data_IF_746847428899
#
_entry.id   IF_746847428899
#
_cell.length_a   1.000
_cell.length_b   1.000
_cell.length_c   1.000
_cell.angle_alpha   90.00
_cell.angle_beta   90.00
_cell.angle_gamma   90.00
#
_symmetry.space_group_name_H-M   'P 1'
#
loop_
_entity.id
_entity.type
_entity.pdbx_description
1 polymer ?
#
# COMPACT_ATOMS: atom_id res chain seq x y z
N UNK A 1 60.39 26.54 2.18
CA UNK A 1 59.87 26.02 0.90
C UNK A 1 59.45 24.58 1.49
N UNK A 2 58.92 24.67 3.34
CA UNK A 2 58.37 23.23 3.74
C UNK A 2 56.84 23.86 4.28
N UNK A 3 55.91 25.59 3.53
CA UNK A 3 54.95 25.54 3.77
C UNK A 3 53.97 25.42 2.32
N UNK A 4 54.51 25.50 1.23
CA UNK A 4 53.55 24.89 0.15
C UNK A 4 53.38 23.44 -0.07
N UNK A 5 54.30 22.64 0.30
CA UNK A 5 54.21 21.05 0.22
C UNK A 5 52.93 20.74 1.18
N UNK A 6 52.71 21.59 2.32
CA UNK A 6 51.37 20.90 3.40
C UNK A 6 50.30 21.85 2.52
N UNK A 7 49.94 22.64 1.75
CA UNK A 7 48.88 23.29 1.05
C UNK A 7 48.51 22.24 -0.26
N UNK A 8 49.26 22.03 -0.52
CA UNK A 8 49.16 20.94 -2.03
C UNK A 8 48.07 19.12 -1.41
N UNK A 9 49.00 19.00 0.00
CA UNK A 9 48.13 17.78 -0.02
C UNK A 9 47.24 18.15 0.82
N UNK A 10 46.38 19.12 1.04
CA UNK A 10 45.02 19.69 1.87
C UNK A 10 43.84 19.63 0.62
N UNK A 11 44.30 20.14 -0.34
CA UNK A 11 43.47 19.99 -1.28
C UNK A 11 43.23 18.99 -2.46
N UNK A 12 44.13 17.93 -2.04
CA UNK A 12 44.24 16.51 -2.80
C UNK A 12 43.35 16.04 -1.91
N UNK A 13 43.61 16.03 -0.85
CA UNK A 13 43.00 15.26 0.74
C UNK A 13 41.28 15.70 0.76
N UNK A 14 41.21 16.95 0.31
CA UNK A 14 39.73 17.64 0.01
C UNK A 14 38.81 17.01 -1.11
N UNK A 15 39.31 17.05 -2.36
CA UNK A 15 38.70 16.49 -3.49
C UNK A 15 39.05 14.85 -3.63
N UNK A 16 39.41 14.09 -2.85
CA UNK A 16 38.93 12.72 -2.54
C UNK A 16 37.91 12.63 -1.90
N UNK A 17 37.89 13.50 -0.39
CA UNK A 17 36.94 13.17 0.32
C UNK A 17 35.66 13.75 -0.10
N UNK A 18 35.42 14.96 -0.95
CA UNK A 18 34.33 15.25 -1.62
C UNK A 18 33.96 13.87 -2.65
N UNK A 19 34.34 13.24 -3.62
CA UNK A 19 33.97 12.56 -3.96
C UNK A 19 34.14 10.80 -3.46
N UNK A 20 34.48 10.16 -2.57
CA UNK A 20 33.54 9.91 -1.74
C UNK A 20 32.44 10.19 -1.19
N UNK A 21 32.14 10.60 -0.62
CA UNK A 21 31.17 11.99 -0.17
C UNK A 21 29.76 11.19 -2.10
N UNK A 22 30.09 11.18 -2.52
CA UNK A 22 28.83 10.82 -3.79
C UNK A 22 28.71 9.72 -3.83
N UNK A 23 29.33 8.60 -3.14
CA UNK A 23 29.37 7.23 -3.32
C UNK A 23 28.38 6.72 -2.02
N UNK A 24 28.12 7.16 -1.38
CA UNK A 24 26.87 6.82 -0.11
C UNK A 24 25.91 7.58 -0.56
N UNK A 25 24.89 6.15 -1.03
CA UNK A 25 23.40 6.31 -0.88
C UNK A 25 22.56 6.23 -2.25
N UNK A 26 23.46 4.86 -2.88
CA UNK A 26 22.24 4.39 -4.04
C UNK A 26 22.05 2.66 -2.90
N UNK A 27 21.53 3.06 -1.94
CA UNK A 27 20.59 1.27 -1.68
C UNK A 27 19.97 1.25 -2.74
N UNK A 28 20.21 0.31 -3.80
CA UNK A 28 19.69 -0.38 -4.80
C UNK A 28 18.36 -0.71 -4.04
N UNK A 29 17.26 -0.17 -4.49
CA UNK A 29 16.08 -0.42 -3.99
C UNK A 29 15.42 -1.51 -4.56
N UNK A 30 15.05 -2.38 -3.64
CA UNK A 30 14.95 -4.04 -3.91
C UNK A 30 13.58 -4.06 -5.07
N UNK A 31 14.14 -4.32 -6.25
CA UNK A 31 13.04 -4.50 -7.32
C UNK A 31 12.13 -5.44 -6.94
N UNK A 32 10.35 -4.99 -7.22
CA UNK A 32 9.38 -6.03 -6.88
C UNK A 32 8.51 -6.61 -7.67
N UNK A 33 9.28 -6.04 -9.70
CA UNK A 33 8.82 -6.56 -10.28
C UNK A 33 9.62 -6.89 -11.81
N UNK A 34 9.21 -7.61 -12.19
CA UNK A 34 10.41 -7.78 -13.47
C UNK A 34 9.99 -6.74 -14.61
N UNK A 35 9.05 -6.38 -14.59
CA UNK A 35 8.40 -5.10 -15.21
C UNK A 35 8.95 -3.92 -14.40
N UNK A 36 9.43 -2.85 -15.34
CA UNK A 36 9.74 -1.47 -15.05
C UNK A 36 8.53 -0.46 -14.49
N UNK A 37 7.40 -0.51 -15.21
CA UNK A 37 7.08 0.78 -15.52
C UNK A 37 5.52 -0.35 -15.69
N UNK A 38 4.37 0.53 -15.30
CA UNK A 38 2.92 -0.02 -16.03
C UNK A 38 1.52 0.10 -14.97
N UNK A 39 0.26 0.08 -15.67
CA UNK A 39 -0.81 0.34 -15.20
C UNK A 39 -1.88 -1.20 -15.01
N UNK A 40 -2.37 -1.47 -13.98
CA UNK A 40 -3.07 -2.52 -13.09
C UNK A 40 -4.36 -1.87 -12.81
N UNK A 41 -5.15 -2.24 -13.59
CA UNK A 41 -7.09 -1.86 -13.47
C UNK A 41 -7.40 -3.00 -12.78
N UNK A 42 -7.89 -2.67 -11.65
CA UNK A 42 -8.16 -3.90 -10.66
C UNK A 42 -10.21 -3.84 -10.15
N UNK A 43 -10.54 -4.75 -10.61
CA UNK A 43 -12.27 -5.12 -9.92
C UNK A 43 -12.31 -5.74 -8.54
N UNK A 44 -13.10 -5.11 -7.65
CA UNK A 44 -13.58 -6.23 -6.73
C UNK A 44 -15.14 -5.68 -6.25
N UNK A 45 -15.71 -6.61 -6.08
CA UNK A 45 -16.64 -6.67 -5.59
C UNK A 45 -17.06 -7.04 -3.79
N UNK A 46 -17.70 -5.34 -3.83
CA UNK A 46 -17.71 -5.31 -2.79
C UNK A 46 -19.68 -5.44 -2.20
N UNK A 47 -20.26 -6.73 -1.81
CA UNK A 47 -21.70 -6.32 -1.65
C UNK A 47 -22.74 -5.90 -3.05
N UNK A 48 -22.46 -6.30 -3.83
CA UNK A 48 -22.43 -6.04 -5.26
C UNK A 48 -22.98 -4.54 -5.61
N UNK A 49 -21.47 -4.05 -5.20
CA UNK A 49 -20.87 -3.01 -5.76
C UNK A 49 -19.37 -3.20 -6.41
N UNK A 50 -19.45 -2.62 -7.65
CA UNK A 50 -18.16 -2.84 -8.14
C UNK A 50 -17.36 -1.90 -7.66
N UNK A 51 -15.74 -1.56 -7.28
CA UNK A 51 -14.91 -1.30 -6.53
C UNK A 51 -13.97 -1.21 -7.79
N UNK A 52 -12.98 -0.31 -8.70
CA UNK A 52 -12.27 -0.12 -9.40
C UNK A 52 -11.09 0.32 -8.59
N UNK A 53 -10.12 0.01 -9.07
CA UNK A 53 -8.89 0.72 -8.57
C UNK A 53 -7.73 0.61 -9.38
N UNK A 54 -6.68 1.50 -9.77
CA UNK A 54 -5.61 1.57 -10.71
C UNK A 54 -4.38 1.88 -9.81
N UNK A 55 -3.66 0.68 -10.14
CA UNK A 55 -2.34 0.60 -9.92
C UNK A 55 -1.74 1.16 -10.77
N UNK A 56 -1.07 2.26 -10.94
CA UNK A 56 0.17 2.71 -11.25
C UNK A 56 1.55 2.54 -10.61
N UNK A 57 2.75 1.97 -11.40
CA UNK A 57 3.64 1.65 -10.85
C UNK A 57 5.05 2.03 -11.70
N UNK A 58 6.19 2.06 -11.52
CA UNK A 58 7.65 2.83 -11.57
C UNK A 58 8.34 2.28 -11.45
N UNK A 59 9.46 2.30 -11.48
CA UNK A 59 11.04 1.73 -11.07
C UNK A 59 10.48 0.11 -10.08
N UNK A 60 10.05 -0.99 -11.51
CA UNK A 60 10.36 -2.47 -11.34
C UNK A 60 9.17 -2.27 -10.08
N UNK A 61 8.76 -0.99 -9.65
CA UNK A 61 7.47 -1.59 -8.30
C UNK A 61 8.15 -1.11 -7.43
N UNK A 62 9.57 -0.11 -7.28
CA UNK A 62 9.75 0.82 -5.88
C UNK A 62 8.90 1.96 -5.72
N UNK A 63 8.18 2.17 -7.08
CA UNK A 63 7.32 3.40 -6.83
C UNK A 63 5.97 3.08 -6.76
N UNK A 64 4.58 3.12 -6.25
CA UNK A 64 3.38 3.06 -6.59
C UNK A 64 2.27 3.70 -5.93
N UNK A 65 1.42 3.98 -6.94
CA UNK A 65 0.58 4.69 -6.61
C UNK A 65 -0.80 3.94 -7.03
N UNK A 66 -2.44 3.92 -5.64
CA UNK A 66 -3.00 3.33 -5.93
C UNK A 66 -4.33 4.39 -5.82
N UNK A 67 -4.88 4.43 -7.03
CA UNK A 67 -5.97 5.40 -7.37
C UNK A 67 -7.33 4.62 -6.84
N UNK A 68 -7.96 4.71 -5.79
CA UNK A 68 -9.84 3.87 -5.50
C UNK A 68 -10.59 5.65 -5.67
N UNK A 69 -11.68 5.28 -6.06
CA UNK A 69 -13.10 5.84 -5.95
C UNK A 69 -13.77 5.01 -4.91
N UNK A 70 -14.16 5.84 -3.43
CA UNK A 70 -14.47 5.26 -2.77
C UNK A 70 -16.18 6.42 -2.37
N UNK A 71 -17.38 6.02 -2.73
CA UNK A 71 -18.54 6.76 -2.21
C UNK A 71 -18.58 8.65 -3.01
N UNK A 72 -17.83 8.12 -4.53
CA UNK A 72 -17.41 9.53 -5.05
C UNK A 72 -16.38 10.34 -4.42
N UNK A 73 -15.70 9.95 -3.89
CA UNK A 73 -14.32 10.47 -3.60
C UNK A 73 -13.70 10.05 -3.66
N UNK A 74 -12.28 10.51 -4.61
CA UNK A 74 -11.24 9.82 -4.77
C UNK A 74 -10.19 9.59 -4.14
N UNK A 75 -9.51 8.77 -4.13
CA UNK A 75 -8.63 8.53 -2.60
C UNK A 75 -7.35 8.05 -3.15
N UNK A 76 -5.73 8.32 -2.80
CA UNK A 76 -4.80 7.89 -3.49
C UNK A 76 -3.70 7.52 -2.80
N UNK A 77 -3.63 6.03 -2.77
CA UNK A 77 -2.08 5.57 -1.66
C UNK A 77 -0.94 5.32 -2.68
N UNK A 78 0.09 5.86 -1.92
CA UNK A 78 1.51 6.08 -2.26
C UNK A 78 1.96 5.31 -1.37
N UNK A 79 2.77 4.69 -2.57
CA UNK A 79 4.07 4.02 -1.74
C UNK A 79 5.57 3.89 -2.36
N UNK A 80 6.42 5.16 -1.70
CA UNK A 80 7.62 5.37 -2.30
C UNK A 80 8.46 5.69 -1.40
N UNK A 81 9.58 5.04 -1.35
CA UNK A 81 10.66 4.65 -0.81
C UNK A 81 10.29 3.97 0.31
N UNK A 82 9.74 2.93 0.92
CA UNK A 82 8.87 2.04 1.53
C UNK A 82 8.22 2.99 2.63
N UNK A 83 7.59 4.04 1.93
CA UNK A 83 6.69 5.05 2.97
C UNK A 83 5.49 4.91 2.40
N UNK A 84 4.50 4.53 3.28
CA UNK A 84 2.62 4.68 2.87
C UNK A 84 2.27 5.82 3.37
N UNK A 85 1.48 6.62 2.17
CA UNK A 85 0.84 7.99 2.73
C UNK A 85 -0.59 7.24 1.69
N UNK A 86 -1.19 7.97 2.56
CA UNK A 86 -3.10 8.17 2.22
C UNK A 86 -3.66 9.51 2.26
N UNK A 87 -3.31 9.75 0.62
CA UNK A 87 -3.84 11.29 0.06
C UNK A 87 -5.43 10.96 0.05
N UNK A 88 -6.43 12.32 0.25
CA UNK A 88 -7.55 12.62 -0.06
C UNK A 88 -7.35 14.19 -0.72
N UNK A 89 -7.10 13.73 -2.43
CA UNK A 89 -7.12 15.44 -2.42
C UNK A 89 -8.27 16.21 -2.72
N UNK A 90 -9.22 15.75 -2.65
CA UNK A 90 -10.40 16.65 -2.85
C UNK A 90 -10.63 17.31 -1.18
N UNK A 91 -10.03 16.89 0.23
CA UNK A 91 -9.76 17.46 1.54
C UNK A 91 -8.51 18.05 1.63
N UNK A 92 -7.70 18.09 0.56
CA UNK A 92 -5.83 18.52 0.71
C UNK A 92 -5.41 17.91 1.99
N UNK A 93 -5.80 16.71 2.20
CA UNK A 93 -5.03 15.95 3.44
C UNK A 93 -4.49 15.09 2.93
N UNK A 94 -3.07 14.53 3.65
CA UNK A 94 -2.33 13.40 3.20
C UNK A 94 -1.69 12.54 5.04
N UNK A 95 -1.61 11.18 5.22
CA UNK A 95 -1.89 10.64 6.47
C UNK A 95 -0.90 10.33 5.87
N UNK A 96 0.22 9.67 6.84
CA UNK A 96 1.18 8.47 6.44
C UNK A 96 1.27 7.49 7.54
N UNK A 97 0.64 6.28 6.35
CA UNK A 97 0.09 4.77 7.07
C UNK A 97 1.16 4.45 7.99
N UNK A 98 1.02 3.29 8.80
CA UNK A 98 2.03 2.90 9.65
C UNK A 98 2.22 1.63 8.58
N UNK A 99 3.93 1.11 8.91
CA UNK A 99 4.68 -0.03 8.25
C UNK A 99 3.55 -1.35 8.33
N UNK A 100 2.76 -1.81 7.10
CA UNK A 100 2.07 -2.79 7.39
C UNK A 100 0.53 -2.58 7.18
N UNK A 101 0.07 -1.51 7.38
CA UNK A 101 -1.10 -0.61 6.59
C UNK A 101 -2.12 -0.40 6.93
N UNK A 102 -3.21 -0.31 7.98
CA UNK A 102 -4.45 0.11 8.31
C UNK A 102 -5.16 -0.89 6.89
N UNK A 103 -5.37 -2.10 7.77
CA UNK A 103 -6.16 -3.14 6.80
C UNK A 103 -7.13 -2.96 5.97
N UNK A 104 -7.16 -2.68 4.51
CA UNK A 104 -8.85 -2.20 3.89
C UNK A 104 -7.88 -2.85 2.33
N UNK A 105 -6.91 -2.25 2.10
CA UNK A 105 -6.81 -2.51 0.80
C UNK A 105 -5.80 -4.10 0.88
N UNK A 106 -6.23 -4.64 -0.03
CA UNK A 106 -5.67 -6.16 -0.15
C UNK A 106 -4.12 -5.97 -1.19
N UNK A 107 -3.26 -4.99 -0.27
CA UNK A 107 -1.92 -4.50 -0.56
C UNK A 107 -1.44 -5.39 0.01
N UNK A 108 -0.98 -7.33 -0.75
CA UNK A 108 -0.31 -8.19 -1.02
C UNK A 108 1.45 -7.34 0.13
N UNK A 109 1.63 -6.80 0.63
CA UNK A 109 3.28 -6.25 0.94
C UNK A 109 4.06 -7.26 1.12
N UNK A 110 4.04 -8.20 0.11
CA UNK A 110 5.21 -9.45 -0.21
C UNK A 110 5.68 -8.90 -1.67
N UNK A 111 6.96 -9.33 -1.84
CA UNK A 111 7.64 -8.97 -2.84
C UNK A 111 8.27 -11.07 -3.54
N UNK A 112 7.46 -11.07 -4.68
CA UNK A 112 7.38 -12.51 -4.76
C UNK A 112 8.60 -12.32 -5.93
N UNK A 113 9.38 -11.51 -5.81
CA UNK A 113 10.77 -11.71 -6.73
C UNK A 113 12.18 -12.32 -5.58
N UNK A 114 11.76 -12.30 -4.47
CA UNK A 114 12.15 -12.48 -3.29
C UNK A 114 12.20 -14.19 -2.89
N UNK A 115 12.86 -15.12 -3.50
CA UNK A 115 13.16 -16.41 -3.46
C UNK A 115 14.12 -16.90 -2.14
N UNK A 116 14.36 -16.03 -1.42
CA UNK A 116 15.14 -16.29 -0.44
C UNK A 116 14.36 -16.96 0.69
N UNK A 117 14.33 -18.50 0.98
CA UNK A 117 13.76 -19.47 2.25
C UNK A 117 13.54 -18.75 3.97
N UNK A 118 14.82 -17.84 4.28
CA UNK A 118 14.37 -17.24 4.98
C UNK A 118 13.20 -16.01 5.31
N UNK A 119 13.21 -15.27 4.01
CA UNK A 119 12.05 -14.63 3.59
C UNK A 119 10.42 -15.05 3.24
N UNK A 120 10.39 -16.56 2.65
CA UNK A 120 9.57 -17.38 2.15
C UNK A 120 8.92 -17.95 3.65
N UNK A 121 9.51 -18.36 4.59
CA UNK A 121 9.26 -19.05 5.94
C UNK A 121 8.67 -17.80 6.57
N UNK A 122 9.57 -16.80 6.53
CA UNK A 122 8.82 -15.41 7.55
C UNK A 122 7.23 -14.95 7.21
N UNK A 123 6.87 -14.94 6.05
CA UNK A 123 5.58 -14.26 5.31
C UNK A 123 5.37 -15.42 5.20
N UNK A 124 5.40 -16.61 5.60
CA UNK A 124 4.38 -18.48 5.51
C UNK A 124 3.98 -18.42 4.01
N UNK A 125 4.61 -17.99 2.70
CA UNK A 125 4.56 -18.36 1.46
C UNK A 125 3.94 -19.37 1.07
N UNK A 126 3.39 -20.04 0.35
CA UNK A 126 3.66 -21.45 -0.37
C UNK A 126 2.87 -21.27 -1.39
N UNK A 127 4.02 -21.98 -2.49
CA UNK A 127 3.70 -21.95 -3.86
C UNK A 127 2.56 -23.19 -3.89
N UNK A 128 1.38 -22.94 -5.23
CA UNK A 128 0.51 -23.82 -5.27
C UNK A 128 0.52 -24.52 -6.54
N UNK A 129 1.43 -23.88 -7.50
CA UNK A 129 1.79 -24.19 -9.39
C UNK A 129 0.82 -22.75 -9.72
N UNK A 130 1.49 -23.64 -10.99
CA UNK A 130 0.76 -22.20 -12.37
C UNK A 130 -0.98 -22.64 -12.69
N UNK A 131 -0.92 -21.11 -13.39
CA UNK A 131 -2.12 -20.89 -13.63
C UNK A 131 -2.36 -20.08 -14.61
N UNK A 132 -3.26 -19.72 -15.74
CA UNK A 132 -3.37 -18.67 -16.71
C UNK A 132 -4.32 -18.00 -15.75
N UNK A 133 -4.28 -16.40 -15.95
CA UNK A 133 -5.03 -15.49 -16.12
C UNK A 133 -4.47 -14.12 -16.64
N UNK A 134 -5.84 -13.54 -17.31
CA UNK A 134 -5.65 -12.33 -17.97
C UNK A 134 -4.29 -12.56 -19.07
N UNK A 135 -4.85 -14.50 -19.87
CA UNK A 135 -3.58 -14.50 -21.06
C UNK A 135 -2.35 -14.44 -20.90
N UNK A 136 -1.63 -14.69 -19.09
CA UNK A 136 -0.64 -14.57 -18.62
C UNK A 136 -0.57 -15.89 -17.52
N UNK A 137 0.94 -16.48 -18.15
CA UNK A 137 1.22 -17.40 -17.02
C UNK A 137 1.54 -16.68 -15.56
N UNK A 138 0.77 -17.38 -15.00
CA UNK A 138 1.00 -16.74 -13.29
C UNK A 138 1.07 -17.88 -12.38
N UNK A 139 2.17 -17.27 -11.59
CA UNK A 139 2.39 -18.93 -10.42
C UNK A 139 1.18 -18.36 -9.12
N UNK A 140 0.55 -19.14 -8.25
CA UNK A 140 -0.53 -19.14 -7.63
C UNK A 140 0.73 -19.49 -6.05
N UNK A 141 0.15 -18.86 -5.22
CA UNK A 141 0.72 -18.64 -3.85
C UNK A 141 -0.54 -17.92 -3.24
N UNK A 142 -0.33 -19.29 -1.69
CA UNK A 142 -1.19 -19.07 -0.55
C UNK A 142 -0.35 -18.04 0.78
N UNK A 143 -0.60 -17.35 1.02
CA UNK A 143 -0.30 -16.66 2.10
C UNK A 143 -1.47 -16.02 2.75
N UNK A 144 -1.15 -15.87 4.50
CA UNK A 144 -1.85 -15.65 5.41
C UNK A 144 -2.37 -14.43 5.37
N UNK A 145 -3.31 -14.10 5.49
CA UNK A 145 -3.52 -12.74 5.82
C UNK A 145 -4.37 -12.31 7.58
N UNK A 146 -4.17 -11.65 8.38
CA UNK A 146 -4.89 -11.10 9.41
C UNK A 146 -6.26 -10.10 8.96
N UNK A 147 -7.29 -10.34 8.96
CA UNK A 147 -8.44 -9.89 9.19
C UNK A 147 -9.43 -10.30 9.92
N UNK A 148 -10.39 -9.29 10.71
CA UNK A 148 -11.37 -9.25 11.62
C UNK A 148 -10.85 -10.07 13.18
N UNK A 149 -9.65 -10.40 13.01
CA UNK A 149 -9.08 -10.95 14.10
C UNK A 149 -8.47 -12.26 14.01
N UNK A 150 -9.27 -12.92 13.09
CA UNK A 150 -8.74 -14.06 12.73
C UNK A 150 -7.20 -14.26 11.58
N UNK A 151 -6.82 -15.45 11.13
CA UNK A 151 -5.62 -15.48 10.10
C UNK A 151 -6.31 -16.33 9.29
N UNK A 152 -6.51 -15.60 7.95
CA UNK A 152 -7.48 -16.45 6.24
C UNK A 152 -6.21 -16.36 5.49
N UNK A 153 -6.63 -17.33 4.82
CA UNK A 153 -5.64 -17.92 3.76
C UNK A 153 -5.90 -17.00 2.45
N UNK A 154 -5.05 -16.29 1.87
CA UNK A 154 -5.34 -15.57 0.41
C UNK A 154 -4.80 -16.94 -0.21
N UNK A 155 -4.86 -16.75 -1.22
CA UNK A 155 -4.64 -16.86 -2.40
C UNK A 155 -4.47 -16.06 -3.70
N UNK A 156 -3.35 -15.69 -4.66
CA UNK A 156 -2.46 -15.03 -5.52
C UNK A 156 -2.20 -15.56 -6.87
N UNK A 157 -2.25 -14.54 -7.50
CA UNK A 157 -2.13 -15.07 -8.93
C UNK A 157 -0.70 -14.13 -9.17
N UNK A 158 0.00 -14.33 -9.64
CA UNK A 158 1.53 -13.54 -9.67
C UNK A 158 2.10 -13.99 -11.16
N UNK A 159 1.99 -12.59 -11.75
CA UNK A 159 3.08 -12.58 -12.77
C UNK A 159 4.10 -11.57 -12.98
N UNK A 160 5.40 -11.74 -13.22
CA UNK A 160 6.29 -11.15 -13.24
C UNK A 160 6.65 -10.47 -11.83
N UNK A 161 6.14 -10.99 -10.95
CA UNK A 161 6.53 -10.14 -9.03
C UNK A 161 4.74 -9.37 -9.09
N UNK A 162 4.15 -9.14 -9.94
CA UNK A 162 2.45 -8.18 -10.11
C UNK A 162 1.66 -9.40 -9.51
N UNK A 163 0.76 -8.84 -8.88
CA UNK A 163 -0.49 -9.74 -8.25
C UNK A 163 -1.76 -9.19 -9.41
N UNK A 164 -1.94 -10.21 -9.91
CA UNK A 164 -3.27 -10.31 -11.13
C UNK A 164 -4.52 -10.43 -10.52
N UNK A 165 -4.36 -11.24 -9.45
CA UNK A 165 -5.88 -11.59 -8.97
C UNK A 165 -5.63 -12.10 -7.52
N UNK A 166 -6.76 -12.30 -6.75
CA UNK A 166 -6.36 -12.41 -5.17
C UNK A 166 -7.94 -13.17 -5.02
N UNK A 167 -7.73 -14.31 -4.10
CA UNK A 167 -9.40 -14.44 -3.57
C UNK A 167 -9.07 -15.09 -1.87
N UNK A 168 -10.07 -14.82 -1.34
CA UNK A 168 -9.81 -15.26 0.00
C UNK A 168 -11.12 -15.75 0.36
N UNK A 169 -11.25 -16.86 0.97
CA UNK A 169 -12.87 -17.50 1.32
C UNK A 169 -13.11 -16.79 3.12
N UNK A 170 -13.73 -16.34 3.15
CA UNK A 170 -14.53 -15.44 4.35
C UNK A 170 -15.81 -16.45 5.19
N UNK A 171 -16.22 -16.38 6.15
CA UNK A 171 -17.31 -16.43 6.88
C UNK A 171 -18.48 -16.20 5.81
N UNK A 172 -18.11 -14.79 5.28
CA UNK A 172 -19.35 -14.13 4.34
C UNK A 172 -19.33 -14.74 2.66
N UNK A 173 -18.29 -15.47 2.46
CA UNK A 173 -17.98 -16.18 1.01
C UNK A 173 -16.52 -15.97 0.42
N UNK A 174 -16.62 -15.71 -0.53
CA UNK A 174 -15.88 -15.49 -1.05
C UNK A 174 -15.42 -14.34 -1.70
N UNK A 175 -14.05 -13.91 -1.21
CA UNK A 175 -13.89 -12.10 -1.62
C UNK A 175 -12.67 -12.26 -2.93
N UNK A 176 -13.09 -11.39 -4.34
CA UNK A 176 -12.62 -11.83 -5.56
C UNK A 176 -11.93 -9.88 -5.60
N UNK A 177 -10.62 -10.28 -5.56
CA UNK A 177 -9.87 -8.93 -6.43
C UNK A 177 -9.63 -9.05 -7.76
N UNK A 178 -9.59 -8.91 -8.80
CA UNK A 178 -9.01 -9.11 -10.29
C UNK A 178 -8.49 -8.55 -11.02
N UNK A 179 -7.56 -8.35 -12.12
CA UNK A 179 -7.38 -7.19 -12.77
C UNK A 179 -8.68 -7.93 -13.96
N UNK A 180 -8.35 -6.63 -14.32
CA UNK A 180 -9.50 -6.78 -15.95
C UNK A 180 -8.51 -6.37 -16.63
N UNK A 181 -7.56 -5.37 -16.60
CA UNK A 181 -6.06 -4.47 -18.03
C UNK A 181 -4.95 -4.81 -17.05
N UNK A 182 -3.94 -5.13 -17.52
CA UNK A 182 -2.57 -4.95 -17.59
C UNK A 182 -1.91 -4.15 -18.78
N UNK A 183 -1.48 -2.65 -18.56
CA UNK A 183 -0.44 -2.06 -19.58
C UNK A 183 0.65 -2.57 -18.96
N UNK A 184 1.69 -2.91 -19.62
CA UNK A 184 3.28 -2.88 -19.47
C UNK A 184 3.84 -1.91 -20.40
N UNK A 185 5.57 -1.30 -19.45
CA UNK A 185 6.55 -0.58 -20.16
C UNK A 185 5.70 0.99 -20.54
N UNK A 186 5.09 1.49 -19.87
CA UNK A 186 4.10 2.51 -20.24
C UNK A 186 4.73 3.36 -19.21
N UNK A 187 5.17 4.86 -19.83
CA UNK A 187 5.26 6.02 -19.28
C UNK A 187 4.43 6.62 -18.38
N UNK A 188 4.86 6.62 -17.50
CA UNK A 188 4.06 7.39 -15.52
C UNK A 188 4.10 8.61 -15.43
N UNK A 189 3.86 9.69 -15.21
CA UNK A 189 4.26 10.76 -14.91
C UNK A 189 4.76 10.94 -13.19
N UNK A 190 5.57 11.46 -13.25
CA UNK A 190 6.63 11.40 -12.45
C UNK A 190 5.30 12.58 -10.48
N UNK A 191 4.47 13.01 -11.05
CA UNK A 191 3.89 13.79 -10.34
C UNK A 191 2.31 12.97 -9.98
N UNK A 192 2.23 11.31 -10.20
CA UNK A 192 1.39 10.10 -9.85
C UNK A 192 2.51 9.87 -8.59
N UNK A 193 3.26 9.71 -7.80
CA UNK A 193 4.34 9.51 -7.45
C UNK A 193 4.51 10.64 -6.57
N UNK A 194 3.99 11.66 -6.05
CA UNK A 194 4.27 13.03 -5.59
C UNK A 194 3.41 13.16 -4.81
N UNK A 195 3.33 13.92 -3.50
CA UNK A 195 2.20 14.24 -2.56
C UNK A 195 2.18 15.90 -3.53
N UNK A 196 1.06 16.43 -3.65
CA UNK A 196 0.53 17.58 -3.86
C UNK A 196 1.52 18.65 -3.19
N UNK A 197 2.30 19.71 -3.66
CA UNK A 197 2.03 21.08 -2.89
C UNK A 197 1.56 21.48 -2.16
N UNK A 198 1.88 22.20 -1.07
CA UNK A 198 1.14 22.44 0.05
C UNK A 198 0.08 21.70 1.43
N UNK A 199 -0.25 20.34 0.88
CA UNK A 199 -0.50 19.32 1.69
C UNK A 199 0.54 19.26 2.79
N UNK A 200 0.39 19.14 3.78
CA UNK A 200 0.53 18.73 5.77
C UNK A 200 0.66 17.27 5.77
N UNK A 201 2.00 16.68 5.85
CA UNK A 201 1.77 14.96 5.88
C UNK A 201 1.15 15.18 7.42
N UNK A 202 -0.06 14.50 8.11
CA UNK A 202 -0.26 13.74 9.38
C UNK A 202 0.32 12.38 9.59
N UNK A 203 0.83 12.44 10.61
CA UNK A 203 1.07 11.17 11.19
C UNK A 203 0.09 10.01 11.79
N UNK A 204 -0.94 9.35 11.63
CA UNK A 204 -1.89 8.31 12.34
C UNK A 204 -1.00 7.72 13.31
N UNK A 205 -1.48 8.49 14.42
CA UNK A 205 -1.05 7.74 15.97
C UNK A 205 -1.50 6.52 16.10
N UNK A 206 -1.07 5.12 16.39
CA UNK A 206 -2.24 4.09 16.46
C UNK A 206 -2.37 4.46 18.34
N UNK A 207 -3.43 5.16 18.31
CA UNK A 207 -4.38 5.28 19.67
C UNK A 207 -4.75 3.72 19.61
N UNK A 208 -4.41 3.77 21.13
CA UNK A 208 -4.85 2.33 21.91
C UNK A 208 -6.25 1.86 21.49
N UNK A 209 -6.54 0.74 20.96
CA UNK A 209 -7.44 0.26 20.19
C UNK A 209 -9.15 0.41 21.20
N UNK A 210 -9.52 1.04 20.59
CA UNK A 210 -10.70 1.87 20.86
C UNK A 210 -11.02 3.19 20.92
N UNK A 211 -11.46 4.28 19.72
CA UNK A 211 -11.42 5.37 19.84
C UNK A 211 -11.00 6.34 18.43
N UNK A 212 -12.00 6.26 17.58
CA UNK A 212 -11.73 6.45 16.38
C UNK A 212 -11.78 8.46 16.62
N UNK A 213 -11.15 9.46 16.72
CA UNK A 213 -11.12 11.03 16.77
C UNK A 213 -12.69 10.89 16.01
N UNK A 214 -13.79 11.49 17.27
CA UNK A 214 -14.80 11.81 17.59
C UNK A 214 -14.50 13.25 17.21
N UNK A 215 -14.76 13.75 15.80
CA UNK A 215 -15.00 15.49 15.35
C UNK A 215 -15.50 16.09 17.00
N UNK A 216 -14.56 16.92 17.11
CA UNK A 216 -15.39 18.32 18.32
C UNK A 216 -16.36 18.72 17.69
N UNK A 217 -17.52 19.16 18.14
CA UNK A 217 -18.17 20.18 17.86
C UNK A 217 -19.69 20.38 16.97
N UNK A 218 -20.33 19.52 17.34
CA UNK A 218 -22.09 19.66 17.25
C UNK A 218 -22.59 19.85 18.23
N UNK A 219 -23.55 20.55 18.88
CA UNK A 219 -24.34 21.17 19.98
C UNK A 219 -25.53 19.88 19.63
N UNK A 220 -25.65 18.47 19.92
CA UNK A 220 -27.03 18.19 20.05
C UNK A 220 -28.16 18.16 20.97
N UNK A 221 -28.73 19.32 21.04
CA UNK A 221 -29.87 19.69 21.90
C UNK A 221 -30.72 18.47 21.43
N UNK A 222 -31.47 18.39 22.54
CA UNK A 222 -32.92 17.41 22.14
C UNK A 222 -32.97 16.19 22.78
N UNK A 223 -33.17 16.26 24.47
CA UNK A 223 -33.64 15.23 24.91
C UNK A 223 -35.16 14.66 24.26
N UNK A 224 -35.08 13.73 24.08
CA UNK A 224 -37.01 13.02 24.76
C UNK A 224 -36.53 11.86 25.33
N UNK A 225 -36.89 11.82 26.48
CA UNK A 225 -37.23 10.64 27.68
C UNK A 225 -39.06 10.24 27.11
N UNK A 226 -38.30 8.65 27.09
CA UNK A 226 -39.19 7.82 26.33
C UNK A 226 -39.71 7.24 28.28
N UNK A 227 -40.79 7.86 29.14
CA UNK A 227 -40.98 6.88 30.12
C UNK A 227 -41.47 5.72 29.78
N UNK A 228 -41.26 4.96 31.10
CA UNK A 228 -41.89 3.67 31.20
C UNK A 228 -43.50 4.06 31.36
N UNK A 229 -43.76 2.30 30.37
CA UNK A 229 -45.16 2.11 30.31
C UNK A 229 -45.48 1.03 30.79
N UNK A 230 -45.41 -0.05 31.71
CA UNK A 230 -45.73 -0.94 32.64
C UNK A 230 -47.22 -1.28 31.93
N UNK A 231 -47.17 -2.30 31.55
CA UNK A 231 -48.98 -3.61 31.46
C UNK A 231 -48.44 -4.47 32.04
N UNK A 232 -48.94 -4.53 33.34
CA UNK A 232 -49.35 -5.65 33.91
C UNK A 232 -50.64 -6.26 33.38
N UNK A 233 -51.18 -7.31 33.10
CA UNK A 233 -52.80 -7.74 33.06
C UNK A 233 -52.86 -9.59 33.28
N UNK A 234 -52.96 -9.31 34.18
CA UNK A 234 -53.70 -10.69 34.27
C UNK A 234 -54.49 -11.53 32.89
N UNK A 235 -54.82 -12.60 33.01
CA UNK A 235 -55.68 -13.94 32.64
C UNK A 235 -55.51 -15.10 32.39
#
# INVERSE_FOLDING_TARGET
MKAKLKQFNMKKILLIASLCALCMGVQAQEKRYEVKSGIVTMEMDMMGRKVVQEIHFDDYGAKQATISEMRGQKMRSLMVNGENLMINDAENTAFKMPAGGMGGGNSVNVNFLNKDEKYIKKNKIKELGQDTFLGRECTKYSIPMFMMGQVVKQTVWVYKGIVLKTSMKTDFGEMVQAATNLVEDVEIPASMFEVPEGIEIQTMQRGPMGGGPMGEGGPMGGGRNFGGGGFGGEF
#
